data_IF_752912366496
#
_entry.id   IF_752912366496
#
_cell.length_a   1.000
_cell.length_b   1.000
_cell.length_c   1.000
_cell.angle_alpha   90.00
_cell.angle_beta   90.00
_cell.angle_gamma   90.00
#
_symmetry.space_group_name_H-M   'P 1'
#
loop_
_entity.id
_entity.type
_entity.pdbx_description
1 polymer ?
#
# COMPACT_ATOMS: atom_id res chain seq x y z
N UNK A 1 -4.14 10.59 -5.88
CA UNK A 1 -2.89 11.11 -6.24
C UNK A 1 -2.59 12.23 -8.09
N UNK A 2 -2.24 13.22 -7.42
CA UNK A 2 -2.12 14.24 -9.01
C UNK A 2 -1.45 13.37 -9.88
N UNK A 3 -1.61 12.83 -11.28
CA UNK A 3 -0.98 12.65 -12.19
C UNK A 3 -1.76 12.98 -13.60
N UNK A 4 -0.98 14.35 -14.50
CA UNK A 4 -1.79 14.56 -15.41
C UNK A 4 0.36 15.48 -15.96
N UNK A 5 0.76 14.88 -17.15
CA UNK A 5 2.07 15.72 -17.80
C UNK A 5 1.90 17.41 -18.28
N UNK A 6 1.39 18.24 -16.93
CA UNK A 6 1.68 19.11 -17.23
C UNK A 6 2.98 19.75 -16.55
N UNK A 7 3.20 20.99 -16.35
CA UNK A 7 4.47 21.72 -15.40
C UNK A 7 4.00 21.96 -14.06
N UNK A 8 2.80 21.97 -14.04
CA UNK A 8 2.19 21.94 -12.75
C UNK A 8 2.66 20.02 -11.56
N UNK A 9 2.71 19.38 -12.39
CA UNK A 9 2.95 17.91 -12.06
C UNK A 9 4.57 17.74 -11.41
N UNK A 10 5.44 18.24 -11.97
CA UNK A 10 6.98 17.89 -12.29
C UNK A 10 6.88 19.01 -11.03
N UNK A 11 6.07 20.17 -10.82
CA UNK A 11 6.70 21.02 -9.40
C UNK A 11 6.29 20.23 -8.36
N UNK A 12 5.13 19.83 -8.53
CA UNK A 12 4.90 19.18 -7.16
C UNK A 12 5.15 17.61 -6.56
N UNK A 13 6.00 17.32 -7.57
CA UNK A 13 6.64 15.76 -7.82
C UNK A 13 8.04 16.13 -7.33
N UNK A 14 8.68 17.04 -7.62
CA UNK A 14 9.87 17.93 -6.63
C UNK A 14 10.12 17.44 -5.28
N UNK A 15 11.45 17.00 -5.02
CA UNK A 15 11.94 16.35 -3.95
C UNK A 15 11.99 17.32 -2.71
N UNK A 16 10.93 17.63 -1.80
CA UNK A 16 11.98 18.54 -0.56
C UNK A 16 12.99 17.32 -0.44
N UNK A 17 14.00 18.27 0.07
CA UNK A 17 15.36 17.61 0.54
C UNK A 17 15.18 18.00 1.97
N UNK A 18 14.34 18.27 2.84
CA UNK A 18 14.60 18.26 4.11
C UNK A 18 13.55 16.99 4.29
N UNK A 19 12.77 15.88 3.63
CA UNK A 19 12.01 14.85 3.81
C UNK A 19 12.87 13.58 4.15
N UNK A 20 12.84 12.74 4.67
CA UNK A 20 13.18 11.26 4.64
C UNK A 20 12.15 10.11 3.53
N UNK A 21 10.93 10.66 3.61
CA UNK A 21 10.47 9.41 3.26
C UNK A 21 9.05 9.97 2.55
N UNK A 22 8.37 9.20 1.45
CA UNK A 22 7.10 10.25 0.89
C UNK A 22 5.99 9.39 1.31
N UNK A 23 5.03 9.36 1.77
CA UNK A 23 4.11 8.41 1.58
C UNK A 23 2.73 8.73 0.90
N UNK A 24 2.31 7.95 0.00
CA UNK A 24 1.77 8.02 -1.36
C UNK A 24 0.23 7.26 -0.07
N UNK A 25 -0.92 7.59 -0.25
CA UNK A 25 -2.42 7.45 0.19
C UNK A 25 -3.41 7.92 -0.84
N UNK A 26 -4.28 6.98 -1.15
CA UNK A 26 -5.15 6.97 -2.11
C UNK A 26 -5.94 7.77 -1.02
N UNK A 27 -7.44 8.64 -1.43
CA UNK A 27 -8.41 9.51 -0.72
C UNK A 27 -9.12 8.66 0.08
N UNK A 28 -9.55 7.29 -0.54
CA UNK A 28 -10.32 6.10 -0.05
C UNK A 28 -9.93 4.64 0.79
N UNK A 29 -8.31 5.22 1.33
CA UNK A 29 -8.07 4.35 2.00
C UNK A 29 -7.90 4.90 3.03
N UNK A 30 -8.53 4.25 4.60
CA UNK A 30 -8.47 4.09 5.84
C UNK A 30 -7.27 3.06 6.42
N UNK A 31 -6.90 3.94 7.88
CA UNK A 31 -5.73 3.51 7.91
C UNK A 31 -5.44 4.01 9.39
N UNK A 32 -5.22 2.70 10.21
CA UNK A 32 -4.91 3.67 12.07
C UNK A 32 -2.96 3.99 11.89
N UNK A 33 -3.13 4.87 12.62
CA UNK A 33 -1.60 5.90 12.51
C UNK A 33 -0.62 5.16 12.75
N UNK A 34 -0.72 3.56 13.58
CA UNK A 34 0.59 3.20 13.74
C UNK A 34 0.40 1.92 12.70
N UNK A 35 0.22 2.22 11.33
CA UNK A 35 0.56 1.83 10.45
C UNK A 35 1.50 2.65 9.64
N UNK A 36 1.50 3.46 9.96
CA UNK A 36 2.97 4.65 9.57
C UNK A 36 4.05 3.87 10.18
N UNK A 37 4.05 3.88 11.61
CA UNK A 37 5.32 3.47 12.67
C UNK A 37 5.67 1.91 12.39
N UNK A 38 4.91 1.02 11.95
CA UNK A 38 5.25 -0.04 11.41
C UNK A 38 6.13 -0.14 10.15
N UNK A 39 5.69 0.62 9.07
CA UNK A 39 5.90 0.37 7.54
C UNK A 39 7.72 1.17 7.72
N UNK A 40 7.56 2.20 8.88
CA UNK A 40 9.00 3.00 8.77
C UNK A 40 9.61 1.73 9.69
N UNK A 41 9.27 1.00 10.73
CA UNK A 41 10.33 0.47 11.24
C UNK A 41 10.90 -0.76 10.25
N UNK A 42 10.16 -0.89 9.10
CA UNK A 42 10.72 -2.46 8.19
C UNK A 42 12.08 -1.82 7.53
N UNK A 43 12.28 -0.75 7.55
CA UNK A 43 13.35 0.20 6.92
C UNK A 43 13.59 -0.40 5.71
N UNK A 44 12.75 -0.54 4.83
CA UNK A 44 12.70 -0.75 2.94
C UNK A 44 12.62 0.36 2.33
N UNK A 45 13.35 0.53 1.42
CA UNK A 45 13.84 1.88 0.63
C UNK A 45 11.69 1.94 -0.23
N UNK A 46 11.12 0.49 -0.63
CA UNK A 46 9.85 1.03 -0.86
C UNK A 46 9.25 -0.26 -0.10
N UNK A 47 7.89 0.28 0.08
CA UNK A 47 7.39 -0.84 1.05
C UNK A 47 5.82 -0.13 1.19
N UNK A 48 4.68 -0.94 0.84
CA UNK A 48 3.08 -1.03 1.09
C UNK A 48 2.93 -1.68 2.32
N UNK A 49 1.73 -1.06 2.67
CA UNK A 49 0.83 -1.46 3.49
C UNK A 49 0.04 -2.86 2.61
N UNK A 50 -0.86 -3.54 3.31
CA UNK A 50 -1.51 -4.85 2.59
C UNK A 50 -3.01 -3.99 2.56
N UNK A 51 -3.60 -4.05 1.31
CA UNK A 51 -5.05 -3.90 2.04
C UNK A 51 -5.88 -5.09 0.10
N UNK A 52 -6.61 -4.81 0.30
CA UNK A 52 -7.49 -6.42 -0.22
C UNK A 52 -7.80 -5.45 -2.17
N UNK A 53 -7.70 -6.38 -2.95
CA UNK A 53 -7.83 -5.88 -4.27
C UNK A 53 -9.35 -6.04 -4.62
N UNK A 54 -9.73 -4.72 -5.26
CA UNK A 54 -10.98 -4.36 -5.68
C UNK A 54 -11.53 -6.00 -6.61
N UNK A 55 -10.26 -6.49 -7.21
CA UNK A 55 -10.84 -7.69 -7.69
C UNK A 55 -10.20 -8.93 -6.98
N UNK A 56 -10.51 -10.20 -7.52
CA UNK A 56 -10.27 -11.18 -6.89
C UNK A 56 -11.42 -11.76 -5.58
N UNK A 57 -12.31 -11.09 -5.61
CA UNK A 57 -13.09 -11.68 -4.36
C UNK A 57 -12.97 -11.54 -2.88
N UNK A 58 -12.26 -10.56 -2.78
CA UNK A 58 -11.92 -10.33 -1.46
C UNK A 58 -10.68 -11.38 -0.72
N UNK A 59 -9.79 -11.89 -1.56
CA UNK A 59 -8.86 -12.86 -1.27
C UNK A 59 -7.47 -12.46 -1.85
N UNK A 60 -7.32 -11.73 -2.60
CA UNK A 60 -5.99 -11.29 -2.76
C UNK A 60 -5.68 -9.65 -2.61
N UNK A 61 -4.52 -9.21 -2.33
CA UNK A 61 -3.78 -8.08 -1.99
C UNK A 61 -4.14 -7.49 -3.44
N UNK A 62 -3.81 -5.85 -3.28
CA UNK A 62 -3.44 -5.25 -4.07
C UNK A 62 -1.77 -5.26 -4.64
N UNK A 63 -1.14 -6.68 -4.82
CA UNK A 63 0.41 -6.82 -5.03
C UNK A 63 0.67 -8.12 -5.34
N UNK A 64 1.85 -7.89 -6.14
CA UNK A 64 2.31 -9.68 -6.55
C UNK A 64 2.91 -9.24 -7.60
N UNK A 65 3.70 -11.03 -8.02
CA UNK A 65 3.98 -11.06 -9.09
C UNK A 65 3.89 -10.82 -10.59
N UNK A 66 4.44 -10.48 -11.81
CA UNK A 66 4.54 -10.12 -13.08
C UNK A 66 4.17 -11.68 -13.67
N UNK A 67 3.28 -11.97 -14.44
CA UNK A 67 3.47 -13.41 -14.87
C UNK A 67 4.19 -13.86 -16.20
N UNK A 68 3.92 -12.98 -17.46
CA UNK A 68 4.73 -13.69 -18.63
C UNK A 68 5.66 -12.54 -18.89
N UNK A 69 5.56 -11.08 -18.57
CA UNK A 69 6.27 -10.47 -19.02
C UNK A 69 6.33 -9.00 -17.95
N UNK A 70 7.53 -8.32 -17.57
CA UNK A 70 7.47 -7.30 -16.87
C UNK A 70 6.07 -6.80 -17.08
N UNK A 71 5.30 -6.07 -16.04
CA UNK A 71 4.14 -4.98 -16.09
C UNK A 71 2.79 -6.00 -16.62
N UNK A 72 2.79 -7.32 -16.60
CA UNK A 72 1.52 -7.81 -17.64
C UNK A 72 1.34 -8.35 -15.59
N UNK A 73 0.25 -8.03 -15.05
CA UNK A 73 -0.01 -8.51 -13.80
C UNK A 73 -0.75 -9.85 -14.00
N UNK A 74 -0.23 -11.09 -13.36
CA UNK A 74 -1.11 -12.39 -13.15
C UNK A 74 -1.14 -13.06 -11.72
N UNK A 75 -0.03 -12.83 -11.03
CA UNK A 75 -0.04 -13.23 -9.63
C UNK A 75 -0.11 -12.30 -9.12
N UNK A 76 -1.25 -12.57 -8.22
CA UNK A 76 -1.48 -12.03 -6.84
C UNK A 76 -1.32 -12.27 -5.48
N UNK A 77 -0.86 -11.64 -4.77
CA UNK A 77 -0.29 -11.89 -3.07
C UNK A 77 -1.79 -12.57 -2.15
N UNK A 78 -1.83 -13.77 -1.53
CA UNK A 78 -3.27 -14.45 -1.33
C UNK A 78 -2.96 -13.21 0.00
N UNK A 79 -4.98 -12.97 0.60
CA UNK A 79 -5.08 -12.37 1.59
C UNK A 79 -4.78 -13.19 2.70
N UNK A 80 -4.34 -14.09 2.98
CA UNK A 80 -3.73 -15.44 3.74
C UNK A 80 -2.41 -15.15 4.02
N UNK A 81 -1.49 -14.47 3.18
CA UNK A 81 -0.16 -14.09 3.23
C UNK A 81 0.26 -13.57 4.48
N UNK A 82 1.33 -13.63 5.37
CA UNK A 82 1.95 -12.81 6.45
C UNK A 82 3.00 -12.19 6.18
N UNK A 83 3.50 -11.48 7.33
CA UNK A 83 4.68 -10.53 7.05
C UNK A 83 5.04 -10.01 6.34
N UNK A 84 6.38 -9.54 5.98
CA UNK A 84 6.71 -8.90 4.91
C UNK A 84 7.33 -10.04 3.59
N UNK A 85 7.05 -9.84 2.69
CA UNK A 85 6.72 -10.22 1.03
C UNK A 85 7.35 -9.75 0.22
N UNK A 86 8.43 -9.97 -0.99
CA UNK A 86 9.08 -9.04 -1.89
C UNK A 86 7.96 -9.53 -3.15
N UNK A 87 7.66 -8.47 -3.66
CA UNK A 87 6.84 -8.26 -5.06
C UNK A 87 7.58 -7.69 -5.90
N UNK A 88 6.96 -8.12 -6.94
CA UNK A 88 7.21 -7.31 -8.54
C UNK A 88 6.17 -5.77 -8.50
N UNK A 89 5.24 -5.85 -7.88
CA UNK A 89 4.30 -4.94 -8.55
C UNK A 89 3.25 -4.93 -7.02
N UNK A 90 3.32 -3.69 -6.67
CA UNK A 90 2.22 -3.27 -5.34
C UNK A 90 1.54 -2.16 -5.87
N UNK A 91 -0.03 -2.02 -5.76
CA UNK A 91 -0.51 -0.57 -5.56
C UNK A 91 -0.81 0.20 -4.27
N UNK A 92 -0.50 1.75 -5.34
CA UNK A 92 0.05 2.79 -4.49
C UNK A 92 -1.31 3.30 -3.13
N UNK A 93 -2.20 2.78 -2.82
CA UNK A 93 -2.96 3.06 -2.12
C UNK A 93 -2.59 3.14 -0.84
N UNK A 94 -1.41 2.67 -0.18
CA UNK A 94 -0.49 3.07 0.99
C UNK A 94 0.42 3.15 0.75
N UNK A 95 1.43 3.46 0.30
CA UNK A 95 2.74 3.32 -0.13
C UNK A 95 3.63 4.21 0.21
N UNK A 96 4.46 3.42 1.15
CA UNK A 96 6.06 4.33 1.61
C UNK A 96 7.50 3.95 0.96
N UNK A 97 7.55 5.47 0.36
CA UNK A 97 9.00 5.18 -0.22
C UNK A 97 9.79 6.10 0.92
N UNK A 98 11.37 5.96 0.91
CA UNK A 98 12.44 6.52 0.79
C UNK A 98 12.91 7.39 0.06
N UNK A 99 12.96 8.96 0.51
CA UNK A 99 13.42 9.85 -0.62
C UNK A 99 14.43 9.59 -1.66
N UNK A 100 15.61 8.59 -0.69
CA UNK A 100 16.79 8.31 -1.75
C UNK A 100 16.13 7.05 -2.70
N UNK A 101 15.31 6.45 -2.66
CA UNK A 101 14.73 5.69 -3.40
C UNK A 101 14.27 6.46 -4.38
N UNK A 102 12.86 7.52 -4.21
CA UNK A 102 12.56 8.15 -5.61
C UNK A 102 13.69 8.96 -6.12
N UNK A 103 15.01 9.32 -5.52
CA UNK A 103 15.96 10.20 -6.49
C UNK A 103 16.73 9.14 -7.29
N UNK A 104 16.49 7.84 -7.17
CA UNK A 104 17.01 6.99 -7.88
C UNK A 104 15.99 6.51 -9.21
N UNK A 105 15.17 6.91 -9.39
CA UNK A 105 13.83 6.26 -10.51
C UNK A 105 14.01 7.49 -11.38
N UNK A 106 13.42 7.21 -12.09
CA UNK A 106 13.51 8.03 -13.62
C UNK A 106 12.00 9.17 -13.38
N UNK A 107 11.93 10.74 -13.48
CA UNK A 107 10.97 11.57 -13.25
C UNK A 107 10.17 11.22 -14.74
N UNK A 108 8.81 10.84 -14.67
CA UNK A 108 7.59 11.00 -13.75
C UNK A 108 7.69 9.65 -13.03
N UNK A 109 7.90 9.30 -11.31
CA UNK A 109 7.24 8.34 -10.85
C UNK A 109 6.23 7.15 -11.61
N UNK A 110 5.24 7.88 -11.39
CA UNK A 110 4.27 7.25 -11.84
C UNK A 110 4.07 7.55 -13.71
N UNK A 111 3.51 6.19 -14.47
CA UNK A 111 3.64 6.63 -15.95
C UNK A 111 2.63 5.63 -16.23
N UNK A 112 2.20 5.51 -17.62
CA UNK A 112 1.40 4.88 -17.96
C UNK A 112 1.61 3.89 -19.34
N UNK A 113 3.25 2.92 -19.12
CA UNK A 113 4.04 2.50 -20.28
C UNK A 113 3.31 1.45 -21.19
N UNK A 114 3.42 1.72 -22.01
CA UNK A 114 3.40 0.09 -23.14
C UNK A 114 4.09 -1.02 -22.63
N UNK A 115 3.21 -1.83 -22.58
CA UNK A 115 4.00 -3.57 -23.03
C UNK A 115 3.45 -4.01 -24.07
N UNK A 116 4.81 -4.48 -24.16
CA UNK A 116 4.74 -5.14 -26.12
C UNK A 116 5.51 -5.98 -25.84
N UNK A 117 4.66 -7.50 -25.97
CA UNK A 117 5.40 -9.14 -25.59
C UNK A 117 4.90 -9.70 -27.12
N UNK A 118 5.37 -10.79 -28.00
CA UNK A 118 4.96 -11.74 -29.00
C UNK A 118 4.91 -12.76 -28.46
N UNK A 119 3.70 -13.39 -28.17
CA UNK A 119 3.82 -15.12 -28.15
C UNK A 119 4.03 -16.01 -28.94
N UNK A 120 3.85 -16.99 -29.53
CA UNK A 120 4.00 -18.22 -30.45
C UNK A 120 2.91 -19.06 -29.70
N UNK A 121 1.78 -19.12 -30.61
CA UNK A 121 0.70 -20.11 -30.50
C UNK A 121 0.26 -20.86 -31.45
N UNK A 122 0.08 -21.94 -31.49
CA UNK A 122 -0.18 -22.71 -32.73
C UNK A 122 0.40 -22.72 -33.82
N UNK A 123 1.77 -22.41 -33.50
CA UNK A 123 2.74 -22.10 -35.17
C UNK A 123 2.20 -20.81 -35.63
N UNK A 124 1.74 -19.83 -35.29
CA UNK A 124 1.50 -18.25 -35.01
C UNK A 124 2.11 -17.49 -34.14
N UNK A 125 2.41 -16.45 -34.71
CA UNK A 125 3.56 -15.17 -33.92
C UNK A 125 1.71 -14.34 -33.33
N UNK A 126 1.57 -14.34 -32.55
CA UNK A 126 0.50 -13.39 -31.82
C UNK A 126 1.09 -12.30 -30.82
N UNK A 127 0.70 -10.96 -31.54
CA UNK A 127 1.61 -9.71 -30.65
C UNK A 127 0.54 -9.15 -29.95
N UNK A 128 1.45 -8.76 -28.80
CA UNK A 128 0.14 -8.04 -27.50
C UNK A 128 0.68 -7.13 -27.51
N UNK A 129 -0.29 -5.95 -26.88
CA UNK A 129 0.32 -4.73 -26.65
C UNK A 129 -1.01 -3.97 -25.40
N UNK A 130 -0.31 -3.96 -24.54
CA UNK A 130 -1.15 -4.07 -22.84
C UNK A 130 -0.78 -2.31 -22.16
N UNK A 131 -1.31 -1.34 -22.23
CA UNK A 131 -1.09 -0.21 -21.23
C UNK A 131 -1.58 -0.87 -19.56
N UNK A 132 -0.39 -0.91 -19.26
CA UNK A 132 -0.53 -0.49 -17.61
C UNK A 132 -1.14 0.56 -16.91
N UNK A 133 -1.94 0.66 -16.06
CA UNK A 133 -2.34 1.31 -15.00
C UNK A 133 -0.61 1.90 -14.45
N UNK A 134 -1.22 3.12 -13.61
CA UNK A 134 0.18 4.12 -13.20
C UNK A 134 1.67 3.63 -12.15
N UNK A 135 0.68 2.50 -11.10
CA UNK A 135 1.34 1.99 -9.90
C UNK A 135 2.15 1.07 -10.33
N UNK A 136 1.61 0.23 -11.80
CA UNK A 136 2.77 -1.08 -12.52
C UNK A 136 3.36 -0.19 -13.00
N UNK A 137 3.50 0.75 -13.56
CA UNK A 137 4.50 1.54 -13.90
C UNK A 137 5.21 2.44 -12.99
N UNK A 138 5.13 2.86 -11.85
CA UNK A 138 5.93 2.61 -10.63
C UNK A 138 6.63 1.67 -10.44
N UNK A 139 6.09 0.78 -10.03
CA UNK A 139 6.96 -0.75 -10.20
C UNK A 139 7.94 -0.93 -11.26
N UNK A 140 7.45 -0.65 -12.18
CA UNK A 140 8.23 -0.79 -13.57
C UNK A 140 9.39 0.03 -13.19
N UNK A 141 9.58 0.64 -13.02
CA UNK A 141 10.33 2.20 -12.53
C UNK A 141 11.20 1.89 -11.38
N UNK A 142 10.86 1.49 -10.68
CA UNK A 142 11.53 1.13 -9.68
C UNK A 142 12.37 -0.11 -9.32
N UNK A 143 11.98 -1.21 -10.47
CA UNK A 143 12.50 -2.67 -10.67
C UNK A 143 13.44 -1.78 -11.54
N UNK A 144 13.26 -1.15 -12.50
CA UNK A 144 14.90 -1.15 -14.00
C UNK A 144 15.80 0.11 -13.18
N UNK A 145 15.43 0.45 -11.76
CA UNK A 145 16.56 1.16 -11.18
C UNK A 145 17.02 0.59 -10.38
N UNK A 146 17.21 -0.69 -10.05
CA UNK A 146 17.67 -1.86 -9.15
C UNK A 146 16.90 -1.68 -7.50
N UNK A 147 15.80 -1.41 -7.59
CA UNK A 147 14.82 -1.23 -6.36
C UNK A 147 14.10 -2.36 -6.10
N UNK A 148 14.36 -2.58 -4.82
CA UNK A 148 13.41 -4.08 -4.11
C UNK A 148 11.84 -3.34 -3.86
N UNK A 149 10.72 -4.28 -4.06
CA UNK A 149 9.42 -3.52 -4.07
C UNK A 149 8.95 -4.75 -2.67
N UNK A 150 8.53 -4.56 -1.41
CA UNK A 150 7.95 -4.95 -0.17
C UNK A 150 6.74 -4.88 0.02
N UNK A 151 5.57 -5.77 0.51
CA UNK A 151 4.35 -5.84 0.75
C UNK A 151 4.45 -6.35 2.57
N UNK A 152 3.94 -5.47 3.29
CA UNK A 152 3.82 -5.61 4.87
C UNK A 152 2.04 -6.22 4.68
N UNK A 153 1.99 -7.76 4.55
CA UNK A 153 0.27 -8.59 4.63
C UNK A 153 0.19 -8.16 6.61
N UNK A 154 0.76 -7.98 7.07
CA UNK A 154 0.44 -7.94 8.96
C UNK A 154 0.09 -6.26 8.95
N UNK A 155 0.20 -5.34 8.28
CA UNK A 155 -0.17 -4.16 8.44
C UNK A 155 -1.28 -4.03 7.44
N UNK A 156 -2.36 -4.17 7.73
CA UNK A 156 -3.82 -4.08 6.88
C UNK A 156 -4.36 -3.10 6.89
N UNK A 157 -4.90 -2.22 6.18
CA UNK A 157 -5.31 -1.17 5.74
C UNK A 157 -6.56 -1.05 4.73
N UNK A 158 -8.07 0.19 4.67
CA UNK A 158 -9.32 -0.45 3.93
C UNK A 158 -9.73 -0.07 2.68
N UNK A 159 -10.47 -0.11 1.80
CA UNK A 159 -11.29 1.21 1.25
C UNK A 159 -12.23 1.61 2.35
N UNK A 160 -12.49 2.82 2.18
CA UNK A 160 -13.47 3.59 2.60
C UNK A 160 -14.65 2.53 2.21
N UNK A 161 -15.84 2.00 3.48
CA UNK A 161 -16.80 1.36 2.71
C UNK A 161 -16.30 0.08 3.25
N UNK A 162 -15.23 -0.94 3.31
CA UNK A 162 -14.58 -2.17 3.86
C UNK A 162 -14.26 -1.86 5.55
N UNK A 163 -14.21 -0.49 5.65
CA UNK A 163 -13.25 -0.40 7.49
C UNK A 163 -14.63 -0.82 8.46
N UNK A 164 -14.82 -1.87 9.13
CA UNK A 164 -15.27 -1.69 10.22
C UNK A 164 -13.84 -1.48 11.60
N UNK A 165 -14.27 0.07 12.51
CA UNK A 165 -13.85 -0.23 13.71
C UNK A 165 -13.91 -1.24 14.63
N UNK A 166 -12.80 -1.60 14.96
CA UNK A 166 -12.51 -2.83 16.42
C UNK A 166 -13.74 -2.66 16.71
N UNK A 167 -14.61 -3.26 17.42
CA UNK A 167 -15.77 -2.87 18.09
C UNK A 167 -15.05 -2.97 19.39
N UNK A 168 -14.96 -1.86 20.31
CA UNK A 168 -14.82 -1.12 21.94
C UNK A 168 -15.62 -2.14 22.32
N UNK A 169 -15.21 -3.45 23.01
CA UNK A 169 -15.72 -4.35 24.31
C UNK A 169 -16.05 -3.60 25.00
N UNK A 170 -16.64 -2.94 25.46
CA UNK A 170 -16.81 -2.50 26.75
C UNK A 170 -17.35 -3.68 27.72
N UNK A 171 -16.60 -3.80 28.38
CA UNK A 171 -16.34 -4.82 29.54
C UNK A 171 -17.84 -4.25 30.35
N UNK A 172 -19.01 -4.77 30.65
CA UNK A 172 -19.82 -4.05 31.39
C UNK A 172 -19.22 -4.29 33.01
N UNK A 173 -19.20 -3.22 33.03
CA UNK A 173 -19.36 -2.74 35.07
C UNK A 173 -19.60 -3.23 35.51
N UNK A 174 -19.34 -4.61 36.04
CA UNK A 174 -20.45 -4.97 37.04
C UNK A 174 -20.40 -4.30 38.44
N UNK A 175 -21.51 -3.62 38.68
CA UNK A 175 -21.70 -3.01 39.85
C UNK A 175 -21.81 -4.33 41.03
N UNK A 176 -20.63 -4.46 42.07
CA UNK A 176 -20.59 -4.99 43.12
C UNK A 176 -19.00 -4.99 43.90
N UNK A 177 -19.40 -3.70 44.23
CA UNK A 177 -18.40 -3.22 45.48
C UNK A 177 -18.69 -2.04 45.71
N UNK A 178 -20.14 -2.25 46.48
CA UNK A 178 -20.18 -0.52 47.76
C UNK A 178 -20.42 -1.42 49.02
N UNK A 179 -19.02 -1.57 49.59
CA UNK A 179 -18.46 -1.96 50.87
C UNK A 179 -18.10 -0.26 51.17
N UNK A 180 -18.44 -0.29 52.82
CA UNK A 180 -18.88 0.82 54.11
C UNK A 180 -17.51 1.78 53.66
N UNK A 181 -17.81 2.71 53.82
CA UNK A 181 -17.45 3.94 54.18
C UNK A 181 -18.14 4.76 55.40
N UNK A 182 -17.49 5.38 56.19
CA UNK A 182 -18.24 5.79 57.61
C UNK A 182 -18.97 6.68 58.17
N UNK A 183 -19.88 6.70 58.84
CA UNK A 183 -20.64 7.56 59.22
C UNK A 183 -20.09 9.15 59.30
N UNK A 184 -20.55 10.37 59.22
CA UNK A 184 -20.31 11.44 59.61
C UNK A 184 -21.60 11.97 60.77
N UNK A 185 -21.14 12.11 61.96
CA UNK A 185 -21.33 12.38 63.08
C UNK A 185 -21.15 14.26 63.09
N UNK A 186 -22.38 14.99 62.36
CA UNK A 186 -22.43 16.35 62.56
C UNK A 186 -23.32 16.75 64.02
N UNK A 187 -22.47 17.52 65.13
CA UNK A 187 -22.88 18.02 66.34
C UNK A 187 -22.64 19.71 66.22
N UNK A 188 -22.86 20.65 66.40
CA UNK A 188 -23.16 21.65 66.80
C UNK A 188 -22.74 22.59 65.79
#
# INVERSE_FOLDING_TARGET
MLINGGQSTEVYQALDTNISHWLFVDADISWSPGAIDRLLAHDKDIISASYIAREGAGKVYEAGMYEVVEGNIGGRVSRESTGLNKVDWVGAGFLLCKRRALERMQHPWFSHPIIRHTEQAEGREIYHQVMTNEDVGFSMNARASGLDIWIDCDTQVFHQLEWEPPIQVTRPVTHAEVGGGPTLNQRI
#
